data_IF_569653766283
#
_entry.id   IF_569653766283
#
_cell.length_a   1.000
_cell.length_b   1.000
_cell.length_c   1.000
_cell.angle_alpha   90.00
_cell.angle_beta   90.00
_cell.angle_gamma   90.00
#
_symmetry.space_group_name_H-M   'P 1'
#
loop_
_entity.id
_entity.type
_entity.pdbx_description
1 polymer ?
#
# COMPACT_ATOMS: atom_id res chain seq x y z
N UNK A 1 -37.72 -1.27 -41.19
CA UNK A 1 -38.09 -2.03 -41.42
C UNK A 1 -37.86 -3.64 -40.34
N UNK A 2 -38.46 -3.94 -39.50
CA UNK A 2 -38.61 -5.08 -38.75
C UNK A 2 -37.62 -5.07 -37.56
N UNK A 3 -37.66 -4.84 -36.16
CA UNK A 3 -38.95 -5.48 -35.36
C UNK A 3 -38.41 -7.19 -35.21
N UNK A 4 -37.91 -7.48 -34.07
CA UNK A 4 -37.96 -8.65 -33.06
C UNK A 4 -37.44 -10.08 -33.42
N UNK A 5 -36.23 -10.28 -32.31
CA UNK A 5 -36.48 -11.80 -32.34
C UNK A 5 -35.61 -12.12 -30.80
N UNK A 6 -36.30 -11.91 -30.01
CA UNK A 6 -36.43 -12.26 -28.48
C UNK A 6 -36.80 -13.43 -28.08
N UNK A 7 -35.18 -14.04 -28.01
CA UNK A 7 -35.28 -15.48 -26.84
C UNK A 7 -34.35 -15.32 -25.85
N UNK A 8 -34.85 -15.28 -24.91
CA UNK A 8 -35.67 -16.41 -23.92
C UNK A 8 -34.54 -16.60 -22.88
N UNK A 9 -34.17 -16.40 -22.03
CA UNK A 9 -34.19 -16.79 -20.72
C UNK A 9 -33.05 -18.13 -20.70
N UNK A 10 -31.90 -17.87 -20.32
CA UNK A 10 -31.24 -18.94 -18.85
C UNK A 10 -29.97 -18.70 -18.82
N UNK A 11 -29.88 -17.39 -17.17
CA UNK A 11 -28.28 -17.66 -16.41
C UNK A 11 -29.07 -19.28 -15.68
N UNK A 12 -28.15 -20.17 -15.52
CA UNK A 12 -26.85 -19.91 -14.64
C UNK A 12 -25.63 -20.76 -15.54
N UNK A 13 -24.62 -19.67 -14.96
CA UNK A 13 -23.68 -20.68 -13.82
C UNK A 13 -22.27 -19.98 -13.88
N UNK A 14 -21.92 -20.03 -12.61
CA UNK A 14 -20.41 -19.53 -11.90
C UNK A 14 -19.70 -20.57 -12.36
N UNK A 15 -18.73 -19.71 -13.63
CA UNK A 15 -17.74 -20.14 -13.97
C UNK A 15 -16.31 -18.86 -13.53
N UNK A 16 -16.02 -19.27 -12.35
CA UNK A 16 -14.69 -19.00 -11.94
C UNK A 16 -14.22 -17.56 -11.69
N UNK A 17 -14.59 -17.20 -10.40
CA UNK A 17 -14.00 -15.54 -9.41
C UNK A 17 -12.50 -15.86 -8.81
N UNK A 18 -11.82 -16.65 -9.80
CA UNK A 18 -10.63 -17.45 -8.98
C UNK A 18 -9.90 -15.72 -9.47
N UNK A 19 -9.29 -14.85 -8.16
CA UNK A 19 -8.42 -14.02 -8.12
C UNK A 19 -6.83 -14.87 -8.04
N UNK A 20 -6.33 -14.32 -9.51
CA UNK A 20 -5.13 -14.75 -9.47
C UNK A 20 -4.07 -14.19 -8.32
N UNK A 21 -3.29 -14.56 -7.48
CA UNK A 21 -2.60 -13.92 -6.56
C UNK A 21 -1.82 -13.02 -7.63
N UNK A 22 -1.62 -11.58 -7.96
CA UNK A 22 -0.89 -10.96 -8.00
C UNK A 22 0.39 -10.87 -7.71
N UNK A 23 1.34 -11.74 -7.93
CA UNK A 23 2.41 -11.70 -6.92
C UNK A 23 3.51 -10.06 -7.57
N UNK A 24 3.34 -9.66 -6.25
CA UNK A 24 3.90 -8.03 -6.46
C UNK A 24 5.51 -8.09 -6.68
N UNK A 25 6.14 -8.07 -8.02
CA UNK A 25 7.47 -8.21 -8.48
C UNK A 25 7.89 -6.96 -7.11
N UNK A 26 8.35 -7.35 -5.98
CA UNK A 26 9.30 -6.58 -5.41
C UNK A 26 10.58 -5.73 -6.02
N UNK A 27 10.37 -4.79 -6.62
CA UNK A 27 11.95 -4.48 -7.11
C UNK A 27 12.60 -3.84 -6.04
N UNK A 28 13.31 -4.33 -5.65
CA UNK A 28 14.91 -4.46 -4.89
C UNK A 28 15.29 -2.75 -5.67
N UNK A 29 14.58 -1.66 -4.50
CA UNK A 29 14.92 -0.57 -5.11
C UNK A 29 15.97 -0.25 -3.83
N UNK A 30 17.28 -0.32 -4.22
CA UNK A 30 18.24 0.21 -4.50
C UNK A 30 18.21 1.58 -3.71
N UNK A 31 17.94 1.91 -2.11
CA UNK A 31 17.44 3.37 -1.43
C UNK A 31 19.05 3.80 -0.80
N UNK A 32 19.84 4.68 -1.08
CA UNK A 32 21.00 5.24 -0.63
C UNK A 32 20.69 5.64 1.17
N UNK A 33 21.12 5.43 2.26
CA UNK A 33 20.74 6.14 3.42
C UNK A 33 20.54 7.86 3.06
N UNK A 34 21.18 8.43 2.40
CA UNK A 34 20.71 9.92 2.70
C UNK A 34 19.17 10.02 2.18
N UNK A 35 18.95 8.85 0.93
CA UNK A 35 17.36 9.55 0.73
C UNK A 35 16.35 8.93 1.03
N UNK A 36 16.78 7.99 2.54
CA UNK A 36 15.69 7.45 2.99
C UNK A 36 14.78 8.71 3.71
N UNK A 37 15.03 9.39 4.66
CA UNK A 37 14.02 10.81 5.04
C UNK A 37 12.57 11.38 3.83
N UNK A 38 13.44 11.55 3.04
CA UNK A 38 12.72 12.03 1.86
C UNK A 38 11.59 10.56 0.62
N UNK A 39 12.44 9.48 0.90
CA UNK A 39 11.34 8.64 0.65
C UNK A 39 10.35 8.44 1.29
N UNK A 40 10.50 8.28 2.84
CA UNK A 40 9.65 8.12 3.78
C UNK A 40 8.53 9.22 3.88
N UNK A 41 9.21 10.51 3.49
CA UNK A 41 7.75 11.77 3.30
C UNK A 41 6.94 11.29 2.14
N UNK A 42 7.44 11.31 1.10
CA UNK A 42 6.59 10.69 0.03
C UNK A 42 5.67 9.82 0.01
N UNK A 43 5.59 8.74 1.24
CA UNK A 43 4.66 7.77 1.43
C UNK A 43 3.84 8.48 2.22
N UNK A 44 4.55 9.48 3.72
CA UNK A 44 3.81 9.80 4.51
C UNK A 44 2.94 10.72 4.60
N UNK A 45 3.57 11.80 3.21
CA UNK A 45 2.65 12.92 3.22
C UNK A 45 1.81 13.03 1.87
N UNK A 46 1.10 11.55 1.20
CA UNK A 46 0.72 11.30 0.38
C UNK A 46 -1.61 11.55 1.04
N UNK A 47 -1.92 12.45 -0.25
CA UNK A 47 -3.22 12.67 0.38
C UNK A 47 -3.97 11.80 1.41
N UNK A 48 -4.46 10.83 0.75
CA UNK A 48 -4.83 9.65 1.20
C UNK A 48 -4.83 9.58 3.13
N UNK A 49 -3.51 10.30 3.50
CA UNK A 49 -2.86 9.91 4.91
C UNK A 49 -3.00 11.34 5.68
N UNK A 50 -3.43 12.43 4.62
CA UNK A 50 -3.52 13.45 5.06
C UNK A 50 -4.29 13.56 6.85
N UNK A 51 -4.80 12.47 7.41
CA UNK A 51 -6.06 12.98 8.97
C UNK A 51 -5.38 11.79 9.61
N UNK A 52 -3.85 10.95 9.20
CA UNK A 52 -3.08 10.05 9.79
C UNK A 52 -1.78 10.55 11.01
N UNK A 53 -1.30 10.15 11.42
CA UNK A 53 -0.30 10.70 12.15
C UNK A 53 0.35 9.63 12.33
N UNK A 54 1.73 9.59 12.33
CA UNK A 54 2.86 8.76 12.10
C UNK A 54 3.84 9.03 13.01
N UNK A 55 4.09 7.76 14.13
CA UNK A 55 5.54 8.16 14.29
C UNK A 55 6.68 6.55 14.62
N UNK A 56 7.12 7.16 13.85
CA UNK A 56 8.33 6.10 13.40
C UNK A 56 9.68 6.66 13.88
N UNK A 57 10.40 5.22 14.02
CA UNK A 57 11.90 5.50 14.62
C UNK A 57 12.46 4.41 13.57
N UNK A 58 13.83 5.22 13.00
CA UNK A 58 14.52 3.53 11.90
C UNK A 58 15.78 3.89 12.34
N UNK A 59 16.07 2.75 12.81
CA UNK A 59 18.20 2.50 13.09
C UNK A 59 18.87 1.62 12.36
N UNK A 60 19.67 1.52 12.44
CA UNK A 60 20.30 0.63 12.30
C UNK A 60 20.32 -0.60 13.37
N UNK A 61 20.39 -1.71 12.59
CA UNK A 61 19.95 -3.21 13.37
C UNK A 61 20.45 -2.98 14.54
N UNK A 62 22.16 -3.00 14.84
CA UNK A 62 22.97 -2.87 15.91
C UNK A 62 22.25 -1.76 16.99
N UNK A 63 21.58 -0.83 16.45
CA UNK A 63 21.19 0.34 17.46
C UNK A 63 21.84 1.49 17.83
N UNK A 64 23.35 1.59 17.23
CA UNK A 64 24.19 2.45 17.06
C UNK A 64 23.35 4.02 16.32
N UNK A 65 22.80 4.07 15.74
CA UNK A 65 22.65 5.00 14.67
C UNK A 65 21.04 5.07 14.37
N UNK A 66 20.75 6.69 14.49
CA UNK A 66 18.97 6.74 14.39
C UNK A 66 19.30 7.42 12.65
N UNK A 67 18.73 6.42 11.96
CA UNK A 67 18.57 6.84 10.28
C UNK A 67 17.32 8.12 10.04
N UNK A 68 16.37 8.09 10.63
CA UNK A 68 14.82 8.85 10.85
C UNK A 68 14.23 8.83 12.09
N UNK A 69 13.95 9.78 12.26
CA UNK A 69 12.83 9.71 13.64
C UNK A 69 11.53 10.50 13.09
N UNK A 70 10.56 10.59 13.22
CA UNK A 70 9.19 11.11 13.34
C UNK A 70 8.24 10.91 14.34
N UNK A 71 8.03 12.11 15.39
CA UNK A 71 6.99 11.92 16.61
C UNK A 71 7.56 10.31 17.21
N UNK A 72 8.67 10.04 17.31
CA UNK A 72 9.40 8.60 17.72
C UNK A 72 8.91 8.61 19.45
N UNK A 73 8.84 9.71 20.07
CA UNK A 73 8.31 9.81 21.57
C UNK A 73 6.85 10.10 22.10
N UNK A 74 6.17 9.88 20.61
CA UNK A 74 4.52 10.09 21.02
C UNK A 74 4.01 8.81 21.06
N UNK A 75 3.01 8.86 22.42
CA UNK A 75 2.21 7.93 22.18
C UNK A 75 0.85 7.34 20.77
N UNK A 76 1.09 6.09 20.29
CA UNK A 76 0.08 5.99 19.48
C UNK A 76 -1.36 5.03 20.17
N UNK A 77 -1.77 4.49 19.89
CA UNK A 77 -2.74 3.43 20.15
C UNK A 77 -2.01 2.02 19.31
N UNK A 78 -1.44 0.79 20.25
CA UNK A 78 -1.45 -0.15 19.27
C UNK A 78 -2.32 -0.67 18.63
N UNK A 79 -2.34 -1.58 17.60
CA UNK A 79 -3.42 -2.13 17.51
C UNK A 79 -3.77 -3.48 18.38
#
# INVERSE_FOLDING_TARGET
MRFVLRCCWVLPLMLLGGRLPVAQAQATLSLCTADLPAAIETVTERPEWARSRWGLLVQTQDGDATLYAREAEAFFLPA
#
